data_IF_498384613459
#
_entry.id   IF_498384613459
#
_cell.length_a   1.000
_cell.length_b   1.000
_cell.length_c   1.000
_cell.angle_alpha   90.00
_cell.angle_beta   90.00
_cell.angle_gamma   90.00
#
_symmetry.space_group_name_H-M   'P 1'
#
loop_
_entity.id
_entity.type
_entity.pdbx_description
1 polymer ?
#
# COMPACT_ATOMS: atom_id res chain seq x y z
N UNK A 1 -10.84 7.04 1.10
CA UNK A 1 -11.25 7.33 2.65
C UNK A 1 -12.69 7.36 2.31
N UNK A 2 -12.82 8.64 1.68
CA UNK A 2 -14.89 8.81 1.83
C UNK A 2 -15.26 7.70 1.05
N UNK A 3 -14.93 6.98 0.44
CA UNK A 3 -15.43 5.20 0.02
C UNK A 3 -15.74 4.12 1.18
N UNK A 4 -14.52 4.13 1.82
CA UNK A 4 -15.02 3.50 3.51
C UNK A 4 -15.56 4.30 4.01
N UNK A 5 -15.89 5.30 4.68
CA UNK A 5 -16.72 5.82 5.14
C UNK A 5 -18.32 6.15 4.41
N UNK A 6 -18.69 6.02 3.41
CA UNK A 6 -19.77 5.85 2.28
C UNK A 6 -20.33 3.88 2.36
N UNK A 7 -19.29 3.59 2.37
CA UNK A 7 -19.72 2.06 2.46
C UNK A 7 -19.98 1.65 4.39
N UNK A 8 -19.59 2.08 4.96
CA UNK A 8 -19.82 2.26 6.65
C UNK A 8 -21.47 2.69 7.09
N UNK A 9 -21.26 4.29 6.51
CA UNK A 9 -23.07 4.07 6.26
C UNK A 9 -23.84 3.84 5.79
N UNK A 10 -23.74 2.68 5.02
CA UNK A 10 -24.67 1.98 4.29
C UNK A 10 -24.69 0.83 5.07
N UNK A 11 -23.66 0.39 6.15
CA UNK A 11 -23.55 -0.72 6.59
C UNK A 11 -22.98 -2.09 5.18
N UNK A 12 -22.20 -1.45 4.50
CA UNK A 12 -21.39 -2.62 3.57
C UNK A 12 -20.56 -2.85 4.19
N UNK A 13 -19.54 -3.26 5.66
CA UNK A 13 -18.99 -3.56 5.76
C UNK A 13 -18.45 -4.52 5.37
N UNK A 14 -18.45 -5.59 4.22
CA UNK A 14 -17.38 -6.23 3.37
C UNK A 14 -16.55 -5.32 2.57
N UNK A 15 -17.43 -4.36 1.82
CA UNK A 15 -16.79 -3.65 0.62
C UNK A 15 -16.07 -2.72 1.26
N UNK A 16 -16.26 -1.99 2.74
CA UNK A 16 -15.35 -1.38 3.90
C UNK A 16 -14.17 -2.03 3.71
N UNK A 17 -14.12 -3.25 4.18
CA UNK A 17 -13.23 -3.83 4.66
C UNK A 17 -12.06 -4.37 3.07
N UNK A 18 -12.75 -4.25 2.44
CA UNK A 18 -12.00 -4.43 0.95
C UNK A 18 -11.03 -3.74 1.18
N UNK A 19 -11.93 -2.34 0.52
CA UNK A 19 -11.56 -0.88 0.53
C UNK A 19 -10.66 -0.63 1.05
N UNK A 20 -10.77 -0.68 2.76
CA UNK A 20 -9.74 -0.74 3.46
C UNK A 20 -8.05 -1.21 3.49
N UNK A 21 -8.47 -2.53 3.05
CA UNK A 21 -7.54 -3.31 2.70
C UNK A 21 -6.56 -2.89 1.59
N UNK A 22 -7.53 -2.50 0.31
CA UNK A 22 -6.81 -1.77 -0.59
C UNK A 22 -6.04 -1.21 0.16
N UNK A 23 -6.23 -0.08 0.11
CA UNK A 23 -5.85 1.28 0.75
C UNK A 23 -4.27 1.22 1.50
N UNK A 24 -4.79 0.19 2.90
CA UNK A 24 -3.68 -0.09 3.57
C UNK A 24 -2.27 -0.89 2.99
N UNK A 25 -2.51 -1.71 2.16
CA UNK A 25 -1.68 -2.27 1.08
C UNK A 25 -1.07 -1.40 0.48
N UNK A 26 -1.46 -0.27 -0.29
CA UNK A 26 -1.00 1.11 -1.09
C UNK A 26 -0.19 1.76 -0.16
N UNK A 27 -0.28 1.93 1.10
CA UNK A 27 0.24 2.44 2.12
C UNK A 27 1.91 1.77 2.62
N UNK A 28 1.73 0.44 2.72
CA UNK A 28 3.09 0.07 2.70
C UNK A 28 3.60 -0.76 1.83
N UNK A 29 2.76 -0.58 0.26
CA UNK A 29 3.85 -0.38 -0.89
C UNK A 29 4.32 0.50 -1.23
N UNK A 30 3.85 1.72 -1.07
CA UNK A 30 4.59 2.98 -0.84
C UNK A 30 6.34 3.39 0.00
N UNK A 31 6.08 2.84 1.22
CA UNK A 31 6.85 2.88 2.18
C UNK A 31 8.06 1.56 1.44
N UNK A 32 7.78 0.48 0.89
CA UNK A 32 8.58 -0.21 0.25
C UNK A 32 9.58 -0.21 -1.17
N UNK A 33 8.41 0.87 -1.42
CA UNK A 33 8.95 0.75 -3.17
C UNK A 33 8.94 1.94 -3.49
N UNK A 34 9.09 3.23 -2.59
CA UNK A 34 9.46 4.21 -3.02
C UNK A 34 11.07 4.89 -1.77
N UNK A 35 11.66 5.81 -2.42
CA UNK A 35 12.76 6.10 -1.87
C UNK A 35 12.75 7.38 -0.92
N UNK A 36 11.49 6.90 0.24
CA UNK A 36 10.79 8.11 1.34
C UNK A 36 11.72 7.98 2.44
N UNK A 37 12.44 6.85 2.99
CA UNK A 37 13.15 6.45 4.04
C UNK A 37 14.42 6.93 3.49
N UNK A 38 14.98 6.63 1.97
CA UNK A 38 16.36 7.47 1.68
C UNK A 38 15.88 8.68 1.73
N UNK A 39 15.14 9.79 1.75
CA UNK A 39 15.40 10.80 1.78
C UNK A 39 15.59 11.55 3.28
N UNK A 40 15.76 10.85 4.42
CA UNK A 40 15.67 10.85 5.83
C UNK A 40 14.35 11.32 6.14
N UNK A 41 13.28 10.92 5.02
CA UNK A 41 12.02 11.32 6.21
C UNK A 41 11.49 10.09 7.59
N UNK A 42 11.01 10.78 8.77
CA UNK A 42 11.09 10.20 9.94
C UNK A 42 9.33 10.06 9.99
N UNK A 43 8.41 10.69 8.98
CA UNK A 43 7.03 10.85 9.45
C UNK A 43 6.65 10.42 8.30
N UNK A 44 5.23 10.29 8.52
CA UNK A 44 4.10 9.45 7.43
C UNK A 44 3.94 10.71 6.40
N UNK A 45 4.06 10.13 5.01
CA UNK A 45 3.60 10.55 4.39
C UNK A 45 2.15 11.33 4.28
N UNK A 46 1.64 12.50 5.04
CA UNK A 46 0.79 12.99 5.34
C UNK A 46 -0.27 12.97 3.88
N UNK A 47 0.09 13.17 2.76
CA UNK A 47 -0.62 13.59 1.58
C UNK A 47 -1.25 12.26 1.28
N UNK A 48 -0.71 10.95 1.49
CA UNK A 48 -1.14 9.99 1.32
C UNK A 48 -2.62 9.68 1.49
N UNK A 49 -2.94 10.06 2.28
CA UNK A 49 -4.33 9.73 3.81
C UNK A 49 -4.96 11.54 3.26
N UNK A 50 -4.28 12.05 3.34
CA UNK A 50 -5.09 13.93 2.90
C UNK A 50 -5.16 14.31 1.13
N UNK A 51 -6.22 14.14 0.60
CA UNK A 51 -6.37 14.83 -0.53
C UNK A 51 -6.00 15.79 -1.22
N UNK A 52 -6.55 16.36 0.01
CA UNK A 52 -6.42 18.08 0.06
C UNK A 52 -4.91 18.46 -0.07
N UNK A 53 -3.47 17.72 0.43
CA UNK A 53 -2.24 17.46 0.67
C UNK A 53 -1.57 17.29 -0.82
N UNK A 54 -0.60 18.03 -1.02
CA UNK A 54 0.05 17.44 -2.43
C UNK A 54 1.25 16.16 -2.24
N UNK A 55 1.45 15.67 -3.20
CA UNK A 55 2.67 14.85 -3.17
C UNK A 55 4.09 15.38 -2.88
N UNK A 56 4.92 15.74 -2.10
CA UNK A 56 5.85 16.67 -1.85
C UNK A 56 7.20 16.26 -2.62
N UNK A 57 7.64 17.19 -3.31
CA UNK A 57 8.35 17.29 -4.61
C UNK A 57 8.54 15.49 -5.64
N UNK A 58 7.43 15.13 -6.12
CA UNK A 58 7.77 14.29 -7.34
C UNK A 58 8.76 14.54 -8.21
N UNK A 59 9.34 13.41 -8.54
CA UNK A 59 9.86 13.56 -9.91
C UNK A 59 9.77 13.77 -11.27
N UNK A 60 9.99 14.34 -11.98
CA UNK A 60 9.38 14.36 -13.09
C UNK A 60 8.90 13.13 -13.93
N UNK A 61 8.55 13.37 -14.83
CA UNK A 61 7.88 11.86 -15.91
C UNK A 61 9.71 11.72 -16.66
N UNK A 62 10.25 12.82 -16.68
CA UNK A 62 11.78 12.58 -17.82
C UNK A 62 13.16 12.85 -16.41
N UNK A 63 12.78 13.14 -15.08
CA UNK A 63 13.73 12.95 -14.22
C UNK A 63 14.91 11.72 -14.11
N UNK A 64 15.78 11.40 -14.54
CA UNK A 64 16.26 10.06 -14.43
C UNK A 64 16.76 9.92 -12.46
N UNK A 65 16.07 8.90 -11.95
CA UNK A 65 16.26 8.92 -10.92
C UNK A 65 17.47 7.94 -10.36
N UNK A 66 17.31 6.79 -11.03
CA UNK A 66 18.24 5.63 -10.44
C UNK A 66 19.36 5.67 -11.71
N UNK A 67 20.64 5.26 -11.09
CA UNK A 67 21.75 5.11 -12.40
C UNK A 67 21.26 3.60 -13.21
N UNK A 68 21.54 3.63 -14.18
CA UNK A 68 21.07 2.78 -15.18
C UNK A 68 21.95 1.97 -15.96
N UNK A 69 23.22 1.92 -15.05
CA UNK A 69 24.63 0.83 -15.44
C UNK A 69 25.18 0.32 -14.02
N UNK A 70 24.67 0.19 -13.48
CA UNK A 70 25.62 -0.31 -11.89
C UNK A 70 25.57 -1.80 -12.19
N UNK A 71 27.27 -1.88 -11.98
CA UNK A 71 27.92 -3.69 -11.76
C UNK A 71 27.19 -4.17 -11.21
N UNK A 72 26.69 -5.72 -11.32
CA UNK A 72 26.53 -6.39 -10.26
C UNK A 72 27.13 -6.82 -9.04
N UNK A 73 27.31 -6.33 -8.29
CA UNK A 73 27.45 -5.95 -6.83
C UNK A 73 26.73 -6.48 -5.77
N UNK A 74 25.00 -6.79 -5.76
CA UNK A 74 24.12 -6.80 -4.68
C UNK A 74 24.16 -5.38 -3.81
N UNK A 75 24.29 -4.78 -4.46
CA UNK A 75 23.99 -3.50 -3.43
C UNK A 75 23.17 -2.63 -3.64
N UNK A 76 21.97 -3.44 -4.84
CA UNK A 76 21.04 -2.76 -5.12
C UNK A 76 20.49 -1.90 -5.97
N UNK A 77 19.58 -1.08 -6.05
CA UNK A 77 19.62 0.03 -7.20
C UNK A 77 20.26 1.57 -6.61
N UNK A 78 20.82 1.69 -7.57
CA UNK A 78 21.22 2.90 -6.80
C UNK A 78 20.55 4.41 -7.34
N UNK A 79 20.04 5.05 -6.42
CA UNK A 79 19.27 6.18 -6.36
C UNK A 79 20.31 7.15 -7.17
N UNK A 80 20.18 8.60 -7.81
CA UNK A 80 21.11 9.37 -7.81
C UNK A 80 21.57 10.21 -6.54
N UNK A 81 22.68 10.32 -6.69
CA UNK A 81 23.06 11.48 -5.57
C UNK A 81 22.35 12.69 -5.65
N UNK A 82 21.86 13.37 -6.70
CA UNK A 82 21.11 14.84 -7.03
C UNK A 82 19.38 14.87 -6.68
N UNK A 83 18.80 13.34 -6.68
CA UNK A 83 17.49 12.96 -5.92
C UNK A 83 17.58 12.86 -5.03
N UNK A 84 18.67 12.51 -4.22
CA UNK A 84 18.55 12.58 -2.45
C UNK A 84 18.85 13.27 -2.00
N UNK A 85 20.13 14.88 -2.32
CA UNK A 85 20.19 15.89 -2.11
C UNK A 85 19.10 17.00 -2.38
N UNK A 86 18.81 17.01 -3.19
CA UNK A 86 16.87 17.86 -4.06
C UNK A 86 15.92 17.34 -2.89
N UNK A 87 15.65 15.86 -2.09
CA UNK A 87 14.95 15.65 -1.63
C UNK A 87 13.72 15.33 -2.92
N UNK A 88 14.16 14.97 -4.00
CA UNK A 88 13.08 14.20 -4.76
C UNK A 88 12.61 12.83 -4.71
N UNK A 89 11.28 13.09 -4.76
CA UNK A 89 10.52 11.80 -4.48
C UNK A 89 10.28 10.99 -5.82
N UNK A 90 10.73 9.18 -5.75
CA UNK A 90 10.58 8.68 -6.86
C UNK A 90 9.70 6.70 -6.15
N UNK A 91 9.55 6.68 -6.91
CA UNK A 91 9.01 5.03 -6.76
C UNK A 91 9.98 4.08 -7.90
N UNK A 92 9.55 2.76 -7.37
CA UNK A 92 10.26 1.69 -8.43
C UNK A 92 8.97 1.33 -9.36
N UNK A 93 9.63 1.32 -10.85
CA UNK A 93 8.96 1.10 -11.68
C UNK A 93 8.23 -0.61 -11.94
N UNK A 94 6.99 -1.40 -11.70
CA UNK A 94 6.48 -2.76 -11.85
C UNK A 94 6.37 -3.26 -13.96
N UNK A 95 6.73 -4.50 -13.85
CA UNK A 95 6.11 -5.52 -14.73
C UNK A 95 7.32 -5.50 -15.54
N UNK A 96 7.14 -5.34 -16.73
CA UNK A 96 7.89 -5.84 -17.97
C UNK A 96 9.02 -4.80 -18.83
N UNK A 97 9.12 -3.39 -17.92
CA UNK A 97 9.97 -3.01 -18.77
C UNK A 97 9.43 -1.39 -18.15
N UNK A 98 11.00 -1.01 -17.81
CA UNK A 98 10.98 0.90 -17.20
C UNK A 98 11.37 1.67 -17.86
N UNK A 99 11.29 2.47 -18.03
CA UNK A 99 11.99 3.96 -18.69
C UNK A 99 13.51 4.31 -18.88
N UNK A 100 14.47 4.37 -19.22
CA UNK A 100 15.93 4.60 -18.77
C UNK A 100 16.06 5.30 -17.84
N UNK A 101 16.88 5.26 -16.79
CA UNK A 101 17.01 6.13 -15.44
C UNK A 101 16.45 5.92 -14.41
N UNK A 102 15.06 5.26 -14.76
CA UNK A 102 14.16 5.24 -13.65
C UNK A 102 14.38 3.96 -12.61
N UNK A 103 14.20 4.23 -11.57
CA UNK A 103 14.22 2.78 -10.62
C UNK A 103 13.06 1.46 -11.11
N UNK A 104 13.84 0.93 -10.46
CA UNK A 104 12.58 -0.67 -10.42
C UNK A 104 12.10 -1.09 -8.95
N UNK A 105 11.15 -1.67 -9.23
CA UNK A 105 10.29 -1.63 -8.12
C UNK A 105 11.28 -3.05 -7.63
N UNK A 106 11.36 -4.05 -7.84
CA UNK A 106 12.33 -5.59 -7.81
C UNK A 106 11.40 -6.57 -7.23
N UNK A 107 11.57 -7.51 -6.87
CA UNK A 107 11.26 -8.58 -6.89
C UNK A 107 11.10 -9.47 -7.66
N UNK A 108 10.53 -10.91 -7.65
CA UNK A 108 10.68 -11.81 -8.26
C UNK A 108 10.05 -11.76 -9.36
N UNK A 109 9.09 -11.13 -9.58
CA UNK A 109 7.72 -10.87 -10.53
C UNK A 109 8.03 -9.45 -11.09
N UNK A 110 8.99 -8.46 -10.56
CA UNK A 110 9.46 -7.41 -11.54
C UNK A 110 10.44 -7.86 -12.89
N UNK A 111 10.28 -7.56 -13.87
CA UNK A 111 11.31 -7.53 -14.84
C UNK A 111 11.87 -6.60 -15.61
N UNK A 112 11.62 -5.48 -15.29
CA UNK A 112 11.99 -4.06 -15.43
C UNK A 112 13.79 -4.22 -15.58
N UNK A 113 14.25 -5.15 -15.04
CA UNK A 113 15.78 -5.09 -15.37
C UNK A 113 16.40 -6.52 -15.41
N UNK A 114 14.87 -6.72 -16.60
CA UNK A 114 15.37 -8.12 -16.74
C UNK A 114 15.23 -9.51 -16.10
N UNK A 115 15.29 -10.82 -16.28
CA UNK A 115 15.31 -11.83 -15.78
C UNK A 115 16.73 -12.56 -14.54
N UNK A 116 15.84 -12.42 -13.86
CA UNK A 116 17.25 -12.79 -12.35
C UNK A 116 17.80 -11.53 -12.03
N UNK A 117 17.68 -10.55 -12.37
CA UNK A 117 18.21 -8.98 -11.69
C UNK A 117 17.00 -8.75 -11.13
N UNK A 118 16.54 -9.07 -10.20
CA UNK A 118 15.26 -8.18 -9.52
C UNK A 118 16.01 -7.59 -8.09
N UNK A 119 17.31 -8.11 -7.78
CA UNK A 119 17.43 -7.68 -6.88
C UNK A 119 18.31 -6.01 -6.75
N UNK A 120 18.20 -5.50 -8.39
CA UNK A 120 18.23 -4.25 -8.77
C UNK A 120 16.98 -3.10 -8.81
N UNK A 121 16.40 -3.33 -7.43
CA UNK A 121 15.30 -2.40 -7.42
C UNK A 121 15.39 -1.53 -6.32
N UNK A 122 14.27 -0.87 -6.11
CA UNK A 122 14.47 -0.11 -4.83
C UNK A 122 13.79 -0.59 -3.34
N UNK A 123 13.17 -1.76 -3.71
CA UNK A 123 12.11 -2.77 -2.83
C UNK A 123 13.00 -2.46 -1.59
N UNK A 124 12.08 -2.81 -0.20
CA UNK A 124 12.38 -2.85 1.38
C UNK A 124 11.43 -3.93 1.55
N UNK A 125 11.20 -5.34 0.98
CA UNK A 125 9.95 -6.20 1.32
C UNK A 125 10.49 -6.67 2.79
N UNK A 126 11.66 -7.27 2.58
CA UNK A 126 12.46 -8.35 3.38
C UNK A 126 13.77 -7.40 3.67
N UNK A 127 14.23 -8.29 4.24
CA UNK A 127 15.88 -8.16 5.03
C UNK A 127 16.87 -8.32 3.78
N UNK A 128 16.43 -8.99 2.82
CA UNK A 128 17.54 -9.62 1.91
C UNK A 128 17.32 -9.30 0.82
N UNK A 129 16.21 -8.18 0.25
CA UNK A 129 15.78 -7.60 -0.65
C UNK A 129 16.91 -6.55 -1.25
N UNK A 130 17.05 -6.02 -2.26
CA UNK A 130 17.91 -4.91 -2.58
C UNK A 130 18.36 -4.09 -1.84
N UNK A 131 16.86 -3.34 -1.08
CA UNK A 131 17.19 -1.83 0.22
C UNK A 131 16.81 -2.67 1.13
N UNK A 132 17.00 -3.64 1.92
CA UNK A 132 16.26 -4.53 2.53
C UNK A 132 17.18 -4.28 4.36
N UNK A 133 18.44 -3.63 4.03
CA UNK A 133 18.61 -2.80 5.29
C UNK A 133 17.99 -2.00 6.33
N UNK A 134 16.60 -1.11 5.32
CA UNK A 134 16.01 -0.33 5.13
C UNK A 134 14.58 -0.94 5.65
N UNK A 135 14.31 -2.20 5.44
CA UNK A 135 13.02 -2.80 5.51
C UNK A 135 12.01 -2.56 6.77
N UNK A 136 12.99 -2.72 7.81
CA UNK A 136 12.54 -2.20 9.13
C UNK A 136 12.31 -0.81 9.60
N UNK A 137 12.63 0.16 8.53
CA UNK A 137 12.26 1.51 8.67
C UNK A 137 10.57 1.78 7.94
N UNK A 138 10.98 1.29 7.04
CA UNK A 138 9.63 0.94 6.13
C UNK A 138 8.29 0.68 6.76
N UNK A 139 8.92 -0.53 7.50
CA UNK A 139 7.92 -1.17 8.27
C UNK A 139 7.35 -0.47 8.96
N UNK A 140 8.41 0.08 10.11
CA UNK A 140 7.77 1.15 11.10
C UNK A 140 7.03 2.08 10.53
N UNK A 141 7.07 3.11 8.83
CA UNK A 141 6.74 4.04 8.38
C UNK A 141 5.31 3.59 7.83
N UNK A 142 5.27 2.58 7.16
CA UNK A 142 4.02 2.21 7.11
C UNK A 142 2.86 1.40 8.20
N UNK A 143 3.19 1.41 9.31
CA UNK A 143 2.38 1.17 10.94
C UNK A 143 2.19 2.46 11.36
N UNK A 144 3.01 2.96 10.93
CA UNK A 144 2.41 4.56 11.68
C UNK A 144 1.54 4.96 10.59
N UNK A 145 1.70 5.18 9.05
CA UNK A 145 0.64 5.85 8.26
C UNK A 145 -0.63 5.01 8.24
N UNK A 146 -0.29 3.30 8.54
CA UNK A 146 -1.48 2.73 8.91
C UNK A 146 -2.70 3.25 10.50
N UNK A 147 -1.64 3.36 11.19
CA UNK A 147 -2.64 4.14 11.95
C UNK A 147 -3.31 5.41 12.05
N UNK A 148 -2.48 6.50 11.34
CA UNK A 148 -3.49 7.44 11.04
C UNK A 148 -4.29 7.60 10.41
N UNK A 149 -4.19 6.88 9.19
CA UNK A 149 -5.32 6.08 8.22
C UNK A 149 -6.55 5.52 9.60
N UNK A 150 -6.37 4.97 10.12
CA UNK A 150 -7.32 4.08 11.16
C UNK A 150 -7.63 5.19 11.75
N UNK A 151 -6.82 5.68 12.66
CA UNK A 151 -7.32 7.35 13.27
C UNK A 151 -8.49 8.02 12.90
N UNK A 152 -7.87 8.58 11.39
CA UNK A 152 -8.49 9.17 10.35
C UNK A 152 -10.42 8.49 10.48
N UNK A 153 -10.33 7.23 9.81
CA UNK A 153 -11.26 6.94 9.57
C UNK A 153 -12.12 6.53 11.16
N UNK A 154 -11.74 6.32 12.40
CA UNK A 154 -12.28 6.40 13.46
C UNK A 154 -13.32 7.71 13.79
N UNK A 155 -12.24 8.95 13.64
CA UNK A 155 -13.09 10.31 13.93
C UNK A 155 -13.97 11.15 12.74
N UNK A 156 -13.98 10.02 11.78
CA UNK A 156 -15.56 10.61 10.85
C UNK A 156 -16.14 9.06 11.12
N UNK A 157 -16.52 8.07 11.68
CA UNK A 157 -17.70 7.57 11.82
C UNK A 157 -18.04 7.10 13.56
N UNK A 158 -18.54 6.72 13.62
CA UNK A 158 -19.41 6.29 15.25
C UNK A 158 -18.30 5.44 15.91
N UNK A 159 -18.05 5.16 17.46
CA UNK A 159 -17.58 3.87 17.55
C UNK A 159 -18.02 2.59 17.10
N UNK A 160 -19.66 1.83 17.25
CA UNK A 160 -19.99 1.00 16.86
C UNK A 160 -19.53 0.83 15.38
N UNK A 161 -20.13 1.42 14.40
CA UNK A 161 -19.52 1.40 12.97
C UNK A 161 -18.02 0.88 13.10
N UNK A 162 -16.79 2.11 13.06
CA UNK A 162 -15.65 1.74 13.33
C UNK A 162 -15.18 0.21 13.93
N UNK A 163 -15.69 0.21 14.84
CA UNK A 163 -15.30 -0.97 15.66
C UNK A 163 -15.49 -2.25 14.85
N UNK A 164 -17.15 -2.01 13.94
CA UNK A 164 -17.36 -3.17 13.20
C UNK A 164 -16.51 -3.17 11.91
N UNK A 165 -16.23 -1.80 11.35
CA UNK A 165 -15.34 -1.85 10.11
C UNK A 165 -14.39 -2.98 10.66
N UNK A 166 -13.64 -2.69 11.68
CA UNK A 166 -12.08 -3.49 12.32
C UNK A 166 -12.25 -4.85 13.12
N UNK A 167 -13.53 -5.53 12.74
CA UNK A 167 -13.97 -6.71 13.36
C UNK A 167 -13.84 -6.59 14.79
N UNK A 168 -13.91 -5.48 15.59
CA UNK A 168 -13.88 -5.76 17.18
C UNK A 168 -15.48 -5.28 17.43
N UNK A 169 -16.59 -5.97 17.26
CA UNK A 169 -17.79 -6.10 17.10
C UNK A 169 -18.32 -6.84 18.43
N UNK A 170 -19.11 -6.81 19.05
CA UNK A 170 -19.90 -7.52 19.97
C UNK A 170 -20.91 -8.84 19.24
N UNK A 171 -21.44 -8.53 18.28
CA UNK A 171 -22.41 -9.61 18.03
C UNK A 171 -21.39 -10.08 16.62
N UNK A 172 -21.69 -11.44 16.44
CA UNK A 172 -21.02 -12.10 15.93
C UNK A 172 -21.52 -11.61 14.25
N UNK A 173 -20.57 -11.51 12.98
CA UNK A 173 -21.10 -11.20 11.73
C UNK A 173 -21.68 -12.66 11.31
N UNK A 174 -23.64 -11.67 10.62
CA UNK A 174 -24.50 -12.87 10.10
C UNK A 174 -24.52 -13.13 8.56
N UNK A 175 -23.97 -13.86 8.03
CA UNK A 175 -24.00 -14.61 6.49
C UNK A 175 -23.30 -15.75 6.45
N UNK A 176 -23.28 -15.83 5.04
CA UNK A 176 -22.53 -17.74 3.89
C UNK A 176 -21.95 -16.86 3.02
N UNK A 177 -20.97 -17.69 3.20
CA UNK A 177 -19.72 -17.28 2.32
C UNK A 177 -20.22 -17.83 0.77
N UNK A 178 -19.25 -16.48 -0.08
CA UNK A 178 -19.28 -16.89 -1.57
C UNK A 178 -18.08 -17.03 -1.57
N UNK A 179 -17.15 -17.42 -1.32
CA UNK A 179 -16.19 -17.77 -2.28
C UNK A 179 -15.46 -18.02 -3.86
N UNK A 180 -15.24 -17.30 -4.55
CA UNK A 180 -14.86 -16.75 -5.51
C UNK A 180 -13.52 -17.49 -6.88
N UNK A 181 -12.22 -16.99 -5.55
CA UNK A 181 -11.09 -17.36 -5.90
C UNK A 181 -10.40 -17.71 -4.53
N UNK A 182 -9.42 -19.13 -4.19
CA UNK A 182 -8.90 -19.99 -3.03
C UNK A 182 -7.52 -20.40 -4.24
N UNK A 183 -6.76 -19.32 -3.60
CA UNK A 183 -5.15 -19.60 -3.93
C UNK A 183 -4.23 -19.93 -2.43
N UNK A 184 -4.80 -19.51 -1.61
CA UNK A 184 -3.98 -19.32 -0.30
C UNK A 184 -4.96 -19.57 1.18
N UNK A 185 -4.90 -20.40 1.94
CA UNK A 185 -5.80 -20.62 2.86
C UNK A 185 -5.58 -19.73 3.93
N UNK A 186 -6.10 -18.59 3.61
CA UNK A 186 -6.17 -17.17 4.27
C UNK A 186 -7.49 -18.10 5.70
N UNK A 187 -7.31 -17.28 6.78
CA UNK A 187 -7.99 -17.46 7.48
C UNK A 187 -9.52 -16.87 7.49
N UNK A 188 -10.43 -17.81 7.86
CA UNK A 188 -12.12 -17.03 6.88
C UNK A 188 -12.56 -16.09 7.61
N UNK A 189 -12.75 -14.60 7.32
CA UNK A 189 -13.49 -13.70 6.91
C UNK A 189 -15.02 -14.07 6.50
N UNK A 190 -15.93 -13.84 8.13
CA UNK A 190 -17.43 -14.12 8.16
C UNK A 190 -18.14 -12.82 7.61
N UNK A 191 -19.19 -13.00 6.58
CA UNK A 191 -19.62 -11.40 5.98
C UNK A 191 -20.61 -11.35 7.08
N UNK A 192 -20.56 -9.65 6.70
CA UNK A 192 -21.95 -8.93 7.64
C UNK A 192 -23.21 -8.62 6.90
N UNK A 193 -23.70 -9.50 6.08
CA UNK A 193 -24.67 -9.52 5.80
C UNK A 193 -25.73 -9.43 6.26
N UNK A 194 -26.86 -7.83 5.81
CA UNK A 194 -27.57 -7.28 6.05
C UNK A 194 -28.86 -8.42 5.60
N UNK A 195 -29.51 -8.16 7.03
CA UNK A 195 -30.80 -8.73 6.51
C UNK A 195 -31.58 -8.58 5.83
N UNK A 196 -31.74 -7.70 5.63
CA UNK A 196 -32.90 -7.33 4.12
C UNK A 196 -32.52 -7.40 2.49
N UNK A 197 -32.85 -8.40 1.61
CA UNK A 197 -33.34 -8.07 0.39
C UNK A 197 -34.00 -8.79 0.28
N UNK A 198 -35.00 -9.63 0.79
CA UNK A 198 -36.43 -10.19 0.48
C UNK A 198 -37.49 -8.92 0.61
N UNK A 199 -37.24 -8.09 -0.32
CA UNK A 199 -38.48 -7.60 -0.78
C UNK A 199 -39.43 -8.19 -1.88
N UNK A 200 -40.31 -8.41 -0.94
CA UNK A 200 -41.32 -9.56 -1.46
C UNK A 200 -41.86 -9.00 -3.21
N UNK A 201 -41.75 -10.50 -3.95
CA UNK A 201 -42.53 -9.96 -5.54
C UNK A 201 -43.72 -10.96 -4.86
N UNK A 202 -44.64 -10.22 -4.71
CA UNK A 202 -45.97 -11.08 -4.76
C UNK A 202 -46.73 -11.19 -6.20
N UNK A 203 -46.42 -12.34 -6.28
CA UNK A 203 -47.54 -12.46 -7.06
C UNK A 203 -47.37 -12.10 -9.12
#
# INVERSE_FOLDING_TARGET
MEDITAHVKKQNFEDARKTLGAILHTLQDFYSHSNWIELGNTEPCTALINLEENIPNPADENTETCESNIPDTNSGAKIKDSILEKKILTSGFFGKSKKNGKCSHGGTLDFTTGTGRSWDGINKDAIDSSHGLLHNKAADMGIAASVQLLEKIWKNNDDPNFFRLIGLHKDKPKGEWKTHISLFSSKSRVSDANEKSNENIEV
#
